data_IF_445394846970
#
_entry.id   IF_445394846970
#
_cell.length_a   1.000
_cell.length_b   1.000
_cell.length_c   1.000
_cell.angle_alpha   90.00
_cell.angle_beta   90.00
_cell.angle_gamma   90.00
#
_symmetry.space_group_name_H-M   'P 1'
#
loop_
_entity.id
_entity.type
_entity.pdbx_description
1 polymer ?
#
# COMPACT_ATOMS: atom_id res chain seq x y z
N UNK A 1 22.43 -46.49 -11.68
CA UNK A 1 22.77 -45.62 -10.97
C UNK A 1 22.63 -43.85 -12.16
N UNK A 2 22.35 -44.03 -13.14
CA UNK A 2 22.33 -42.80 -13.81
C UNK A 2 20.45 -42.42 -13.54
N UNK A 3 19.79 -43.45 -13.46
CA UNK A 3 18.13 -43.10 -13.69
C UNK A 3 17.74 -42.34 -12.36
N UNK A 4 18.04 -42.54 -11.11
CA UNK A 4 17.75 -41.99 -9.84
C UNK A 4 17.86 -40.38 -10.13
N UNK A 5 19.23 -39.79 -10.02
CA UNK A 5 19.87 -38.54 -10.73
C UNK A 5 18.90 -37.75 -11.75
N UNK A 6 18.53 -38.14 -12.74
CA UNK A 6 17.60 -37.98 -13.75
C UNK A 6 16.22 -37.79 -13.34
N UNK A 7 15.70 -38.77 -12.52
CA UNK A 7 14.33 -38.74 -11.73
C UNK A 7 14.49 -37.17 -10.84
N UNK A 8 15.37 -37.11 -9.65
CA UNK A 8 15.64 -36.29 -8.67
C UNK A 8 15.74 -34.83 -9.11
N UNK A 9 15.88 -34.56 -10.59
CA UNK A 9 16.11 -33.23 -10.88
C UNK A 9 14.08 -33.03 -11.64
N UNK A 10 13.64 -34.09 -11.97
CA UNK A 10 12.25 -34.18 -12.07
C UNK A 10 11.54 -33.90 -10.81
N UNK A 11 11.47 -34.27 -9.53
CA UNK A 11 10.90 -34.23 -8.48
C UNK A 11 10.07 -32.64 -8.23
N UNK A 12 11.33 -32.05 -8.38
CA UNK A 12 10.38 -30.23 -7.85
C UNK A 12 9.50 -30.27 -8.68
N UNK A 13 10.08 -30.15 -10.38
CA UNK A 13 8.82 -29.74 -11.54
C UNK A 13 7.60 -30.73 -10.96
N UNK A 14 7.98 -32.12 -10.42
CA UNK A 14 6.41 -32.96 -10.56
C UNK A 14 5.80 -31.92 -9.56
N UNK A 15 6.21 -31.93 -8.41
CA UNK A 15 5.28 -31.16 -7.41
C UNK A 15 5.11 -29.48 -7.57
N UNK A 16 5.20 -29.01 -8.59
CA UNK A 16 4.84 -27.82 -9.11
C UNK A 16 4.34 -28.30 -10.08
N UNK A 17 3.40 -29.42 -10.58
CA UNK A 17 2.93 -29.61 -11.63
C UNK A 17 3.40 -28.70 -13.33
N UNK A 18 4.62 -28.80 -13.23
CA UNK A 18 5.39 -27.89 -14.20
C UNK A 18 5.31 -28.88 -15.27
N UNK A 19 5.86 -30.16 -15.00
CA UNK A 19 6.13 -31.66 -16.42
C UNK A 19 4.79 -31.81 -17.01
N UNK A 20 5.52 -32.47 -18.23
CA UNK A 20 4.62 -33.20 -19.02
C UNK A 20 3.96 -34.51 -18.92
N UNK A 21 2.78 -34.92 -19.07
CA UNK A 21 2.54 -35.90 -18.56
C UNK A 21 3.33 -37.38 -18.76
N UNK A 22 3.81 -37.46 -19.67
CA UNK A 22 5.17 -38.40 -19.96
C UNK A 22 6.27 -38.35 -18.48
N UNK A 23 6.93 -36.88 -18.04
CA UNK A 23 7.67 -36.87 -17.52
C UNK A 23 7.40 -37.75 -15.95
N UNK A 24 6.04 -36.82 -15.71
CA UNK A 24 5.41 -36.85 -14.63
C UNK A 24 4.85 -38.23 -14.48
N UNK A 25 4.44 -38.99 -15.04
CA UNK A 25 4.47 -40.63 -15.10
C UNK A 25 5.60 -41.44 -14.82
N UNK A 26 6.92 -40.75 -15.10
CA UNK A 26 8.04 -41.38 -14.87
C UNK A 26 8.80 -41.42 -13.73
N UNK A 27 8.33 -40.01 -13.38
CA UNK A 27 8.99 -39.69 -11.81
C UNK A 27 7.72 -40.30 -10.96
N UNK A 28 6.41 -40.59 -10.97
CA UNK A 28 5.57 -41.26 -10.73
C UNK A 28 5.92 -43.01 -10.30
N UNK A 29 6.49 -43.29 -11.32
CA UNK A 29 6.60 -45.21 -11.22
C UNK A 29 8.00 -45.45 -10.90
N UNK A 30 8.81 -44.31 -10.89
CA UNK A 30 10.02 -44.42 -9.90
C UNK A 30 10.04 -44.44 -8.34
N UNK A 31 9.34 -43.18 -7.92
CA UNK A 31 9.28 -42.94 -6.64
C UNK A 31 8.12 -44.40 -6.03
N UNK A 32 7.46 -45.04 -6.58
CA UNK A 32 6.67 -46.22 -6.13
C UNK A 32 7.35 -47.14 -6.13
N UNK A 33 8.67 -47.45 -7.04
CA UNK A 33 9.94 -48.78 -7.22
C UNK A 33 11.00 -48.09 -6.05
N UNK A 34 11.34 -46.69 -5.82
CA UNK A 34 12.82 -47.06 -5.50
C UNK A 34 12.50 -45.53 -4.11
N UNK A 35 13.18 -46.27 -3.15
CA UNK A 35 13.35 -45.35 -1.14
C UNK A 35 13.80 -44.19 -1.91
N UNK A 36 14.84 -43.80 -2.08
CA UNK A 36 15.88 -42.96 -1.92
C UNK A 36 15.07 -41.78 -2.91
N UNK A 37 14.66 -42.47 -3.95
CA UNK A 37 13.71 -40.89 -4.48
C UNK A 37 12.26 -40.59 -3.49
N UNK A 38 11.74 -41.38 -2.57
CA UNK A 38 10.54 -41.28 -2.07
C UNK A 38 10.68 -40.38 -0.68
N UNK A 39 11.99 -41.08 -0.45
CA UNK A 39 12.66 -39.73 1.11
C UNK A 39 12.71 -38.12 0.47
N UNK A 40 13.44 -38.29 -0.75
CA UNK A 40 13.82 -36.90 -1.04
C UNK A 40 11.85 -36.07 -1.84
N UNK A 41 11.02 -36.72 -2.01
CA UNK A 41 10.14 -36.21 -2.62
C UNK A 41 9.70 -35.86 -0.86
N UNK A 42 9.26 -36.54 0.09
CA UNK A 42 8.59 -36.75 1.08
C UNK A 42 8.98 -35.52 1.76
N UNK A 43 10.21 -35.45 1.74
CA UNK A 43 11.47 -33.76 2.27
C UNK A 43 10.74 -32.86 1.70
N UNK A 44 10.50 -32.75 0.22
CA UNK A 44 10.01 -31.30 -0.53
C UNK A 44 9.10 -30.82 0.05
N UNK A 45 7.99 -32.09 0.07
CA UNK A 45 6.76 -31.64 0.22
C UNK A 45 6.70 -31.07 1.85
N UNK A 46 7.36 -31.75 3.06
CA UNK A 46 7.25 -31.48 4.52
C UNK A 46 7.59 -29.94 3.87
N UNK A 47 8.99 -29.59 3.24
CA UNK A 47 9.28 -28.05 3.38
C UNK A 47 8.31 -27.35 2.68
N UNK A 48 7.58 -27.52 1.54
CA UNK A 48 6.39 -26.68 0.72
C UNK A 48 5.30 -26.59 1.98
N UNK A 49 5.15 -27.40 2.97
CA UNK A 49 4.07 -27.56 3.49
C UNK A 49 4.37 -26.45 4.82
N UNK A 50 5.50 -26.47 5.06
CA UNK A 50 5.85 -25.86 5.87
C UNK A 50 6.08 -24.14 5.79
N UNK A 51 6.41 -23.85 4.35
CA UNK A 51 6.49 -23.01 3.70
C UNK A 51 4.99 -22.23 3.55
N UNK A 52 4.17 -23.69 3.06
CA UNK A 52 2.69 -22.87 2.84
C UNK A 52 2.19 -22.13 4.12
N UNK A 53 2.62 -22.77 5.12
CA UNK A 53 2.19 -22.24 6.40
C UNK A 53 2.38 -20.52 7.45
N UNK A 54 3.53 -20.41 6.29
CA UNK A 54 4.08 -18.88 6.73
C UNK A 54 3.15 -18.47 6.06
N UNK A 55 2.11 -17.56 6.83
CA UNK A 55 1.23 -16.00 6.63
C UNK A 55 1.75 -14.80 6.16
N UNK A 56 2.66 -15.21 4.79
CA UNK A 56 3.42 -14.04 4.60
C UNK A 56 2.81 -12.37 5.25
N UNK A 57 3.34 -11.82 6.21
CA UNK A 57 2.34 -10.91 6.43
C UNK A 57 2.10 -9.74 5.11
N UNK A 58 0.83 -9.35 4.64
CA UNK A 58 0.14 -8.64 4.01
C UNK A 58 0.87 -7.41 4.06
N UNK A 59 1.56 -6.90 3.07
CA UNK A 59 2.29 -5.72 3.71
C UNK A 59 1.53 -4.27 4.75
N UNK A 60 1.67 -3.92 5.33
CA UNK A 60 1.06 -3.36 6.24
C UNK A 60 1.08 -2.01 5.46
N UNK A 61 1.48 -1.11 4.96
CA UNK A 61 1.84 -0.74 4.15
C UNK A 61 -0.18 -0.86 3.32
N UNK A 62 -0.02 -1.91 2.81
CA UNK A 62 -1.51 -2.27 2.02
C UNK A 62 -2.42 -2.13 2.07
N UNK A 63 -2.51 -2.43 3.80
CA UNK A 63 -3.36 -2.36 5.18
C UNK A 63 -4.16 -0.94 5.38
N UNK A 64 -2.98 -0.18 5.67
CA UNK A 64 -3.22 0.96 5.70
C UNK A 64 -3.76 1.72 4.25
N UNK A 65 -2.92 1.61 3.59
CA UNK A 65 -3.86 2.29 2.14
C UNK A 65 -5.68 2.00 1.68
N UNK A 66 -5.47 0.51 2.01
CA UNK A 66 -7.33 0.29 1.97
C UNK A 66 -8.14 1.32 3.00
N UNK A 67 -7.63 1.29 4.42
CA UNK A 67 -8.35 1.66 5.53
C UNK A 67 -8.77 3.55 4.57
N UNK A 68 -7.57 4.13 4.44
CA UNK A 68 -7.41 5.50 3.58
C UNK A 68 -8.12 5.55 2.61
N UNK A 69 -8.08 4.66 1.87
CA UNK A 69 -9.37 4.83 0.79
C UNK A 69 -10.74 4.55 0.86
N UNK A 70 -11.44 4.38 1.79
CA UNK A 70 -12.77 3.58 1.76
C UNK A 70 -13.61 5.07 1.21
N UNK A 71 -14.46 5.05 1.05
CA UNK A 71 -14.97 6.05 0.41
C UNK A 71 -15.67 6.66 1.67
N UNK A 72 -16.06 6.71 2.74
CA UNK A 72 -16.39 7.06 4.00
C UNK A 72 -15.23 7.99 4.52
N UNK A 73 -13.68 7.75 4.71
CA UNK A 73 -12.80 8.30 4.96
C UNK A 73 -12.07 9.49 3.79
N UNK A 74 -12.38 8.98 2.69
CA UNK A 74 -12.55 9.98 1.09
C UNK A 74 -13.70 10.89 1.91
N UNK A 75 -15.06 10.76 1.90
CA UNK A 75 -15.74 11.89 2.05
C UNK A 75 -15.96 13.20 3.20
N UNK A 76 -15.02 11.95 4.42
CA UNK A 76 -14.83 13.19 5.95
C UNK A 76 -13.70 14.41 5.27
N UNK A 77 -12.82 13.91 4.72
CA UNK A 77 -11.55 14.50 4.65
C UNK A 77 -11.86 15.37 3.26
N UNK A 78 -12.95 15.57 2.60
CA UNK A 78 -13.30 16.30 1.36
C UNK A 78 -14.39 17.34 2.51
N UNK A 79 -15.31 16.87 3.33
CA UNK A 79 -16.05 18.19 4.11
C UNK A 79 -14.94 18.74 5.36
N UNK A 80 -14.09 17.75 5.64
CA UNK A 80 -13.16 18.52 6.86
C UNK A 80 -12.83 19.72 5.94
N UNK A 81 -12.61 19.26 4.47
CA UNK A 81 -11.74 20.62 3.96
C UNK A 81 -11.85 21.84 3.68
N UNK A 82 -13.90 21.44 3.11
CA UNK A 82 -14.39 22.35 2.63
C UNK A 82 -14.59 23.18 3.85
N UNK A 83 -15.15 22.28 5.14
CA UNK A 83 -14.86 23.72 6.23
C UNK A 83 -14.12 23.74 7.11
N UNK A 84 -13.03 23.54 6.45
CA UNK A 84 -11.47 24.46 7.05
C UNK A 84 -11.89 25.64 6.25
N UNK A 85 -11.51 25.70 4.78
CA UNK A 85 -11.56 27.03 3.43
C UNK A 85 -12.33 27.69 4.07
N UNK A 86 -13.70 27.35 4.11
CA UNK A 86 -14.83 28.54 4.58
C UNK A 86 -14.59 28.83 6.03
N UNK A 87 -14.48 28.38 6.55
CA UNK A 87 -13.97 28.58 8.19
C UNK A 87 -13.03 29.85 7.97
N UNK A 88 -11.90 29.84 7.30
CA UNK A 88 -10.60 30.20 7.19
C UNK A 88 -11.17 31.99 6.01
N UNK A 89 -12.19 31.57 5.36
CA UNK A 89 -12.17 32.78 4.60
C UNK A 89 -13.07 33.42 5.13
N UNK A 90 -14.42 33.18 5.84
CA UNK A 90 -14.95 33.61 6.17
C UNK A 90 -14.04 34.62 7.62
N UNK A 91 -13.36 33.93 8.52
CA UNK A 91 -12.53 34.86 9.23
C UNK A 91 -11.80 35.82 8.77
N UNK A 92 -11.30 35.79 7.87
CA UNK A 92 -10.48 36.67 7.36
C UNK A 92 -11.33 38.06 6.73
N UNK A 93 -12.93 37.74 5.62
CA UNK A 93 -13.79 38.35 5.76
C UNK A 93 -14.10 39.55 6.77
N UNK A 94 -14.45 38.82 8.10
CA UNK A 94 -14.69 39.55 9.08
C UNK A 94 -13.98 40.26 9.66
N UNK A 95 -12.35 39.99 9.85
CA UNK A 95 -11.44 40.46 10.23
C UNK A 95 -11.26 41.60 9.38
N UNK A 96 -11.29 41.76 8.15
CA UNK A 96 -11.16 42.70 6.86
C UNK A 96 -11.86 43.86 7.89
N UNK A 97 -13.52 43.60 7.76
CA UNK A 97 -14.78 44.11 8.28
C UNK A 97 -14.22 45.26 9.81
N UNK A 98 -13.56 44.78 10.68
CA UNK A 98 -13.73 45.14 11.80
C UNK A 98 -12.62 46.05 11.89
N UNK A 99 -11.27 45.42 11.03
CA UNK A 99 -10.42 46.68 11.14
C UNK A 99 -10.30 47.79 9.73
N UNK A 100 -11.52 47.78 9.06
CA UNK A 100 -11.84 48.95 8.43
C UNK A 100 -12.96 49.42 9.19
N UNK A 101 -13.47 49.05 10.03
CA UNK A 101 -14.65 49.70 10.96
C UNK A 101 -13.79 50.56 12.19
N UNK A 102 -13.33 49.56 12.65
CA UNK A 102 -12.48 50.61 14.30
C UNK A 102 -11.11 50.26 13.38
N UNK A 103 -10.72 51.93 13.58
CA UNK A 103 -8.91 52.13 13.60
C UNK A 103 -8.62 51.78 15.07
N UNK A 104 -9.42 51.41 16.55
CA UNK A 104 -8.46 51.45 17.65
C UNK A 104 -7.72 49.97 17.71
N UNK A 105 -7.79 49.06 16.95
CA UNK A 105 -6.69 47.85 17.21
C UNK A 105 -5.28 48.63 17.03
N UNK A 106 -4.04 47.99 18.09
CA UNK A 106 -2.89 48.52 17.64
C UNK A 106 -2.36 47.75 16.68
N UNK A 107 -1.54 47.76 15.94
CA UNK A 107 -0.93 47.10 14.47
C UNK A 107 -0.25 45.74 14.78
N UNK A 108 0.37 45.85 15.54
CA UNK A 108 1.24 44.40 16.37
C UNK A 108 0.03 43.21 16.45
N UNK A 109 -1.38 43.79 16.61
CA UNK A 109 -2.48 42.69 16.94
C UNK A 109 -2.29 42.37 15.52
N UNK A 110 -2.63 43.31 14.84
CA UNK A 110 -2.95 42.57 13.15
C UNK A 110 -1.59 41.84 12.67
N UNK A 111 -0.66 42.20 12.64
CA UNK A 111 0.25 41.32 12.19
C UNK A 111 0.48 40.13 12.47
N UNK A 112 0.40 39.66 13.96
CA UNK A 112 0.08 38.65 14.55
C UNK A 112 -0.87 37.72 13.44
N UNK A 113 -1.95 38.00 13.81
CA UNK A 113 -3.18 37.23 12.96
C UNK A 113 -2.43 37.29 11.73
N UNK A 114 -2.50 37.92 10.74
CA UNK A 114 -1.76 37.71 9.39
C UNK A 114 -0.53 36.48 9.27
N UNK A 115 0.42 36.84 10.03
CA UNK A 115 1.65 35.77 10.23
C UNK A 115 0.54 34.55 10.75
N UNK A 116 0.02 34.02 11.33
CA UNK A 116 -0.75 33.00 11.56
C UNK A 116 -1.79 32.12 10.33
N UNK A 117 -2.16 33.44 9.73
CA UNK A 117 -3.03 32.80 8.38
C UNK A 117 -1.87 32.59 7.35
N UNK A 118 -1.52 33.45 7.11
CA UNK A 118 -0.25 33.19 6.14
C UNK A 118 0.25 31.65 6.58
N UNK A 119 0.87 31.44 8.12
CA UNK A 119 1.22 30.06 8.23
C UNK A 119 0.47 29.06 8.06
N UNK A 120 -0.79 29.13 8.58
CA UNK A 120 -1.72 28.06 8.22
C UNK A 120 -1.79 28.13 6.74
N UNK A 121 -2.10 28.50 5.36
CA UNK A 121 -2.08 29.02 4.13
C UNK A 121 -0.28 28.23 4.12
N UNK A 122 0.85 28.51 4.09
CA UNK A 122 1.76 27.69 3.84
C UNK A 122 2.23 26.47 4.13
N UNK A 123 1.61 25.79 5.32
CA UNK A 123 1.55 24.62 5.47
C UNK A 123 0.44 24.06 4.78
N UNK A 124 -0.71 24.45 4.49
CA UNK A 124 -1.56 24.01 3.03
C UNK A 124 -1.04 23.39 2.06
N UNK A 125 -0.73 24.81 1.16
CA UNK A 125 0.34 24.93 0.55
C UNK A 125 1.34 23.71 -0.10
N UNK A 126 2.30 23.48 1.36
CA UNK A 126 2.58 22.54 1.07
C UNK A 126 2.22 21.09 1.07
N UNK A 127 1.64 20.35 2.00
CA UNK A 127 0.54 19.46 1.84
C UNK A 127 -0.41 19.08 0.52
N UNK A 128 -0.91 20.29 0.15
CA UNK A 128 -1.70 20.25 -1.17
C UNK A 128 -0.51 20.13 -2.28
N UNK A 129 0.73 20.47 -2.61
CA UNK A 129 1.97 19.88 -3.35
C UNK A 129 2.43 19.08 -3.56
N UNK A 130 2.38 18.55 -2.11
CA UNK A 130 3.12 16.78 -1.92
C UNK A 130 2.13 16.10 -2.67
N UNK A 131 0.58 16.53 -2.19
CA UNK A 131 -0.46 15.43 -2.69
C UNK A 131 -0.43 15.56 -4.05
N UNK A 132 -0.87 16.86 -4.78
CA UNK A 132 -0.48 16.95 -6.41
C UNK A 132 0.28 16.00 -6.69
N UNK A 133 1.76 15.86 -6.33
CA UNK A 133 2.90 15.26 -6.52
C UNK A 133 2.59 13.73 -7.00
N UNK A 134 2.32 13.32 -5.66
CA UNK A 134 2.03 12.09 -5.34
C UNK A 134 0.70 11.14 -6.02
N UNK A 135 -0.14 11.97 -6.40
CA UNK A 135 -1.59 11.87 -7.18
C UNK A 135 -0.79 11.62 -8.57
N UNK A 136 0.48 12.75 -9.04
CA UNK A 136 0.97 12.34 -10.84
C UNK A 136 1.93 11.39 -10.85
N UNK A 137 2.95 10.86 -10.03
CA UNK A 137 3.87 9.83 -9.79
C UNK A 137 3.50 8.84 -9.88
N UNK A 138 2.26 8.12 -8.94
CA UNK A 138 1.75 6.84 -9.00
C UNK A 138 1.62 6.15 -10.35
N UNK A 139 2.48 5.23 -10.03
CA UNK A 139 2.35 4.56 -11.30
C UNK A 139 1.32 3.24 -11.14
N UNK A 140 0.70 2.78 -9.96
CA UNK A 140 -0.50 2.07 -10.23
C UNK A 140 -1.82 2.45 -10.09
N UNK A 141 -1.57 3.76 -9.95
CA UNK A 141 -2.80 4.35 -10.26
C UNK A 141 -4.22 3.88 -11.01
N UNK A 142 -3.63 3.59 -12.20
CA UNK A 142 -4.88 2.79 -13.39
C UNK A 142 -4.90 1.29 -13.33
N UNK A 143 -3.85 0.23 -12.31
CA UNK A 143 -4.28 -0.51 -12.70
C UNK A 143 -5.63 -1.16 -11.38
N UNK A 144 -6.70 -1.91 -11.90
CA UNK A 144 -7.75 -2.44 -11.09
C UNK A 144 -7.10 -4.06 -10.92
N UNK A 145 -7.20 -3.95 -9.56
CA UNK A 145 -7.08 -5.40 -8.84
C UNK A 145 -8.50 -6.08 -9.12
#
# INVERSE_FOLDING_TARGET
>A
MNQCQDIQELISGYIDHELSQQKAQRVRLHIESCDNCREIYNDLIAIRKEMGQLQYPECEEAKLDRIMNEPVARTIGIVGWIMLILGLVGFMGWQLFTFFTQPAMPTWAKIGVLLIELGALGLFLSVLRQRLIARKTDKYRNVKL
#
